data_IF_029312935615
#
_entry.id   IF_029312935615
#
_cell.length_a   1.000
_cell.length_b   1.000
_cell.length_c   1.000
_cell.angle_alpha   90.00
_cell.angle_beta   90.00
_cell.angle_gamma   90.00
#
_symmetry.space_group_name_H-M   'P 1'
#
loop_
_entity.id
_entity.type
_entity.pdbx_description
1 polymer ?
#
# COMPACT_ATOMS: atom_id res chain seq x y z
N UNK A 1 -37.10 8.88 2.06
CA UNK A 1 -37.87 8.11 1.94
C UNK A 1 -38.43 7.39 1.04
N UNK A 2 -39.34 9.05 0.74
CA UNK A 2 -40.38 8.76 -0.74
C UNK A 2 -39.92 8.34 -1.95
N UNK A 3 -38.77 8.70 -2.25
CA UNK A 3 -37.80 8.11 -3.35
C UNK A 3 -37.21 6.75 -3.46
N UNK A 4 -37.12 6.03 -2.63
CA UNK A 4 -36.30 5.08 -2.30
C UNK A 4 -38.05 3.83 -2.59
N UNK A 5 -39.30 4.22 -2.01
CA UNK A 5 -40.16 3.58 -1.69
C UNK A 5 -40.74 3.44 -3.51
N UNK A 6 -40.83 4.65 -4.18
CA UNK A 6 -41.32 4.88 -6.06
C UNK A 6 -40.47 3.57 -6.43
N UNK A 7 -38.80 3.77 -6.14
CA UNK A 7 -38.11 3.06 -7.00
C UNK A 7 -38.59 1.48 -6.68
N UNK A 8 -38.54 1.17 -5.32
CA UNK A 8 -39.16 -0.66 -5.64
C UNK A 8 -40.49 -0.54 -6.00
N UNK A 9 -41.27 0.06 -5.67
CA UNK A 9 -42.70 -0.16 -6.27
C UNK A 9 -42.29 0.04 -7.98
N UNK A 10 -41.81 0.76 -8.89
CA UNK A 10 -41.75 0.62 -10.27
C UNK A 10 -40.72 -0.68 -11.06
N UNK A 11 -39.86 -1.39 -10.10
CA UNK A 11 -38.74 -2.21 -10.03
C UNK A 11 -40.11 -3.64 -9.97
N UNK A 12 -40.97 -3.89 -8.68
CA UNK A 12 -41.54 -4.76 -8.53
C UNK A 12 -43.05 -4.76 -10.08
N UNK A 13 -43.18 -3.45 -10.11
CA UNK A 13 -44.45 -3.46 -11.52
C UNK A 13 -43.48 -3.98 -12.45
N UNK A 14 -42.74 -3.51 -12.95
CA UNK A 14 -42.19 -4.07 -14.65
C UNK A 14 -41.71 -5.76 -13.99
N UNK A 15 -41.76 -6.13 -13.07
CA UNK A 15 -41.37 -7.44 -13.49
C UNK A 15 -42.74 -8.07 -13.06
N UNK A 16 -43.65 -8.09 -12.23
CA UNK A 16 -45.01 -8.30 -12.25
C UNK A 16 -46.05 -8.37 -13.58
N UNK A 17 -45.69 -7.24 -14.01
CA UNK A 17 -46.77 -7.16 -15.34
C UNK A 17 -46.66 -7.51 -16.52
N UNK A 18 -45.62 -8.25 -16.59
CA UNK A 18 -45.35 -8.77 -18.07
C UNK A 18 -45.76 -10.61 -17.65
N UNK A 19 -45.26 -10.65 -16.34
CA UNK A 19 -46.00 -12.25 -16.07
C UNK A 19 -47.39 -12.42 -16.21
N UNK A 20 -48.10 -11.21 -15.40
CA UNK A 20 -49.75 -11.29 -15.62
C UNK A 20 -50.13 -11.57 -17.01
N UNK A 21 -49.31 -10.38 -18.08
CA UNK A 21 -49.49 -10.29 -19.19
C UNK A 21 -49.24 -11.75 -19.92
N UNK A 22 -48.54 -12.29 -19.50
CA UNK A 22 -48.30 -13.59 -20.47
C UNK A 22 -49.22 -14.69 -20.08
N UNK A 23 -49.61 -14.66 -18.70
CA UNK A 23 -50.87 -15.58 -18.70
C UNK A 23 -52.15 -15.19 -18.92
N UNK A 24 -52.29 -14.02 -18.96
CA UNK A 24 -53.60 -13.21 -19.85
C UNK A 24 -53.77 -13.93 -21.32
N UNK A 25 -52.60 -13.88 -22.07
CA UNK A 25 -52.46 -14.30 -23.47
C UNK A 25 -52.79 -15.66 -23.51
N UNK A 26 -51.50 -16.73 -22.74
CA UNK A 26 -51.76 -17.70 -22.32
C UNK A 26 -53.59 -18.54 -22.36
N UNK A 27 -54.10 -17.92 -21.10
CA UNK A 27 -55.82 -18.36 -21.25
C UNK A 27 -56.68 -17.78 -22.01
N UNK A 28 -56.40 -16.69 -22.97
CA UNK A 28 -57.02 -16.20 -24.13
C UNK A 28 -56.78 -17.27 -25.51
N UNK A 29 -55.88 -17.72 -25.68
CA UNK A 29 -55.13 -18.92 -26.46
C UNK A 29 -55.93 -19.99 -26.18
N UNK A 30 -55.49 -20.49 -25.59
CA UNK A 30 -56.09 -21.87 -24.67
C UNK A 30 -57.65 -22.00 -24.96
N UNK A 31 -58.68 -20.86 -24.38
CA UNK A 31 -59.80 -20.86 -24.63
C UNK A 31 -59.99 -20.67 -25.87
N UNK A 32 -59.27 -19.58 -26.57
CA UNK A 32 -59.67 -19.82 -28.15
C UNK A 32 -59.85 -21.62 -28.61
N UNK A 33 -58.81 -21.63 -28.63
CA UNK A 33 -58.17 -23.49 -29.05
C UNK A 33 -59.67 -24.33 -28.39
N UNK A 34 -59.80 -23.97 -27.04
CA UNK A 34 -61.26 -25.13 -26.86
C UNK A 34 -62.39 -24.88 -27.01
N UNK A 35 -62.18 -23.22 -27.44
CA UNK A 35 -63.92 -22.38 -28.51
C UNK A 35 -63.62 -23.33 -30.36
N UNK A 36 -62.48 -23.28 -30.89
CA UNK A 36 -62.52 -23.94 -31.99
C UNK A 36 -63.17 -25.53 -31.77
N UNK A 37 -62.46 -26.53 -31.04
CA UNK A 37 -62.87 -27.57 -30.70
C UNK A 37 -64.50 -27.74 -30.55
N UNK A 38 -64.66 -27.05 -29.38
CA UNK A 38 -66.02 -27.23 -29.55
C UNK A 38 -67.14 -27.50 -30.72
N UNK A 39 -66.57 -25.76 -31.60
CA UNK A 39 -67.48 -25.43 -32.54
C UNK A 39 -67.33 -26.48 -34.04
N UNK A 40 -66.25 -27.07 -33.49
CA UNK A 40 -65.65 -28.61 -34.53
C UNK A 40 -67.07 -29.54 -34.54
N UNK A 41 -66.82 -30.04 -33.34
CA UNK A 41 -67.83 -30.89 -32.97
C UNK A 41 -69.11 -30.40 -32.90
N UNK A 42 -69.44 -29.03 -32.53
CA UNK A 42 -71.18 -28.51 -33.11
C UNK A 42 -71.36 -28.78 -34.56
N UNK A 43 -70.25 -28.28 -35.67
CA UNK A 43 -70.74 -28.51 -36.80
C UNK A 43 -70.69 -29.99 -37.67
N UNK A 44 -69.46 -30.83 -37.46
CA UNK A 44 -70.04 -32.32 -37.03
C UNK A 44 -71.48 -33.03 -36.65
N UNK A 45 -71.97 -32.46 -35.66
CA UNK A 45 -73.33 -32.71 -35.29
C UNK A 45 -74.50 -32.36 -35.68
N UNK A 46 -74.42 -31.38 -36.56
CA UNK A 46 -75.13 -30.79 -37.67
C UNK A 46 -75.34 -31.50 -38.63
N UNK A 47 -73.89 -31.81 -39.36
CA UNK A 47 -73.85 -33.05 -40.93
C UNK A 47 -73.99 -34.21 -40.21
N UNK A 48 -73.92 -34.66 -39.51
CA UNK A 48 -74.49 -36.28 -39.18
C UNK A 48 -75.89 -35.94 -38.76
N UNK A 49 -76.63 -34.87 -38.61
CA UNK A 49 -78.10 -35.14 -38.39
C UNK A 49 -78.99 -34.58 -39.60
N UNK A 50 -78.41 -34.18 -40.49
CA UNK A 50 -78.88 -33.40 -41.47
C UNK A 50 -79.14 -34.84 -42.51
N UNK A 51 -78.15 -36.19 -42.62
CA UNK A 51 -77.78 -36.87 -43.56
C UNK A 51 -78.89 -38.47 -43.04
N UNK A 52 -80.42 -37.70 -43.55
CA UNK A 52 -80.93 -39.07 -43.26
C UNK A 52 -80.89 -40.35 -43.11
N UNK A 53 -79.89 -40.83 -44.22
CA UNK A 53 -79.68 -42.19 -44.49
C UNK A 53 -78.22 -42.19 -43.69
N UNK A 54 -77.67 -42.49 -42.01
CA UNK A 54 -76.33 -42.61 -41.81
C UNK A 54 -76.73 -44.57 -41.79
N UNK A 55 -76.37 -45.15 -43.23
CA UNK A 55 -75.84 -46.41 -43.62
C UNK A 55 -74.74 -46.59 -43.72
N UNK A 56 -73.77 -46.80 -42.40
CA UNK A 56 -72.44 -47.11 -42.29
C UNK A 56 -71.09 -46.29 -41.44
N UNK A 57 -70.49 -47.15 -41.03
CA UNK A 57 -69.45 -46.37 -40.06
C UNK A 57 -68.38 -45.86 -41.19
N UNK A 58 -68.29 -45.98 -42.43
CA UNK A 58 -67.75 -45.15 -43.74
C UNK A 58 -67.81 -43.74 -43.97
N UNK A 59 -69.15 -43.78 -43.86
CA UNK A 59 -69.66 -42.18 -44.04
C UNK A 59 -69.59 -41.41 -42.89
N UNK A 60 -69.35 -42.10 -41.28
CA UNK A 60 -68.91 -41.10 -40.32
C UNK A 60 -67.25 -40.82 -40.93
N UNK A 61 -66.29 -41.94 -41.32
CA UNK A 61 -65.03 -41.67 -40.99
C UNK A 61 -64.65 -40.98 -42.32
N UNK A 62 -65.42 -40.53 -43.10
CA UNK A 62 -64.87 -39.56 -44.51
C UNK A 62 -64.99 -38.24 -43.62
N UNK A 63 -66.88 -37.90 -42.93
CA UNK A 63 -66.90 -37.02 -42.09
C UNK A 63 -65.65 -36.60 -41.11
N UNK A 64 -64.79 -37.25 -40.34
CA UNK A 64 -64.42 -37.00 -39.51
C UNK A 64 -62.53 -36.60 -39.91
N UNK A 65 -62.82 -37.02 -41.14
CA UNK A 65 -61.56 -36.47 -41.92
C UNK A 65 -61.40 -34.94 -42.72
N UNK A 66 -62.36 -34.69 -42.79
CA UNK A 66 -62.33 -33.23 -43.04
C UNK A 66 -62.69 -32.17 -42.12
N UNK A 67 -61.45 -31.00 -42.11
CA UNK A 67 -61.42 -30.57 -40.96
C UNK A 67 -62.01 -28.90 -40.77
N UNK A 68 -62.54 -28.48 -42.42
CA UNK A 68 -63.35 -27.79 -42.38
C UNK A 68 -64.87 -27.83 -42.88
N UNK A 69 -65.32 -28.02 -41.85
CA UNK A 69 -66.77 -28.36 -42.05
C UNK A 69 -68.09 -27.32 -41.03
N UNK A 70 -68.47 -27.02 -42.31
CA UNK A 70 -69.27 -26.04 -41.75
C UNK A 70 -70.29 -25.92 -41.38
N UNK A 71 -71.36 -25.28 -40.63
CA UNK A 71 -72.76 -25.54 -39.94
C UNK A 71 -73.79 -25.86 -41.33
N UNK A 72 -74.17 -27.28 -40.88
CA UNK A 72 -75.17 -27.36 -41.95
C UNK A 72 -76.86 -27.03 -41.04
N UNK A 73 -77.47 -25.70 -41.78
CA UNK A 73 -78.93 -25.47 -41.28
C UNK A 73 -79.73 -26.31 -41.06
N UNK A 74 -79.95 -27.15 -42.22
CA UNK A 74 -81.23 -28.34 -41.55
C UNK A 74 -80.57 -29.03 -40.37
N UNK A 75 -79.39 -29.57 -40.30
CA UNK A 75 -79.04 -30.28 -39.00
C UNK A 75 -79.46 -29.69 -37.86
N UNK A 76 -78.64 -28.22 -37.87
CA UNK A 76 -78.84 -26.97 -36.64
C UNK A 76 -80.27 -26.75 -36.48
N UNK A 77 -81.40 -26.90 -37.21
CA UNK A 77 -82.58 -26.59 -36.97
C UNK A 77 -83.11 -28.54 -35.62
N UNK A 78 -82.83 -29.22 -36.57
CA UNK A 78 -82.97 -30.46 -35.65
C UNK A 78 -82.79 -30.18 -34.44
N UNK A 79 -81.59 -30.21 -34.43
CA UNK A 79 -80.48 -29.89 -33.30
C UNK A 79 -81.26 -28.69 -32.06
N UNK A 80 -81.85 -27.50 -32.66
CA UNK A 80 -82.36 -26.82 -32.01
C UNK A 80 -83.60 -27.13 -31.36
N UNK A 81 -84.27 -27.63 -32.55
CA UNK A 81 -85.52 -28.24 -32.10
C UNK A 81 -85.71 -29.40 -30.65
N UNK A 82 -84.63 -30.28 -30.63
CA UNK A 82 -84.36 -31.23 -29.95
C UNK A 82 -83.71 -30.36 -28.23
N UNK A 83 -83.88 -29.01 -28.13
CA UNK A 83 -82.64 -28.41 -27.52
C UNK A 83 -81.22 -28.68 -27.15
N UNK A 84 -80.35 -28.98 -28.40
CA UNK A 84 -79.23 -29.42 -28.01
C UNK A 84 -78.31 -28.35 -28.70
N UNK A 85 -78.73 -27.58 -29.58
CA UNK A 85 -78.53 -25.91 -29.84
C UNK A 85 -78.29 -24.80 -29.08
N UNK A 86 -77.20 -24.66 -28.58
CA UNK A 86 -76.92 -23.16 -28.12
C UNK A 86 -77.57 -23.33 -26.90
N UNK A 87 -77.74 -24.68 -26.17
CA UNK A 87 -78.63 -25.16 -24.61
C UNK A 87 -77.18 -24.86 -23.90
N UNK A 88 -77.08 -24.58 -22.80
CA UNK A 88 -75.93 -24.99 -21.59
C UNK A 88 -76.03 -26.37 -21.57
N UNK A 89 -77.13 -27.34 -21.83
CA UNK A 89 -77.31 -28.76 -21.12
C UNK A 89 -76.61 -29.83 -22.28
N UNK A 90 -75.87 -29.17 -23.22
CA UNK A 90 -74.94 -30.28 -24.06
C UNK A 90 -74.19 -30.54 -23.77
N UNK A 91 -73.67 -31.92 -23.80
CA UNK A 91 -72.34 -32.48 -23.45
C UNK A 91 -71.03 -31.99 -23.71
N UNK A 92 -71.18 -31.64 -24.59
CA UNK A 92 -69.89 -30.51 -25.90
C UNK A 92 -69.56 -29.67 -24.96
N UNK A 93 -70.70 -28.61 -24.47
CA UNK A 93 -70.88 -27.71 -23.40
C UNK A 93 -70.28 -27.51 -22.55
N UNK A 94 -70.83 -28.68 -21.75
CA UNK A 94 -70.27 -29.33 -20.68
C UNK A 94 -68.78 -29.89 -20.73
N UNK A 95 -68.38 -30.25 -21.34
CA UNK A 95 -67.04 -30.48 -21.67
C UNK A 95 -66.11 -29.48 -21.82
N UNK A 96 -66.30 -27.97 -23.24
CA UNK A 96 -65.66 -27.09 -23.25
C UNK A 96 -65.73 -26.25 -22.10
N UNK A 97 -66.60 -26.20 -21.27
CA UNK A 97 -66.55 -25.90 -20.30
C UNK A 97 -65.90 -26.08 -18.58
N UNK A 98 -65.64 -26.78 -18.58
CA UNK A 98 -65.01 -27.71 -17.72
C UNK A 98 -63.57 -27.88 -18.16
N UNK A 99 -63.15 -28.09 -19.38
CA UNK A 99 -61.88 -27.72 -19.84
C UNK A 99 -61.12 -26.40 -19.45
N UNK A 100 -61.58 -25.13 -19.67
CA UNK A 100 -61.58 -23.95 -19.94
C UNK A 100 -61.35 -23.22 -18.16
N UNK A 101 -62.30 -24.04 -17.33
CA UNK A 101 -62.08 -24.04 -16.10
C UNK A 101 -61.08 -24.16 -15.51
N UNK A 102 -60.65 -26.01 -15.86
CA UNK A 102 -59.97 -26.46 -14.84
C UNK A 102 -58.27 -26.16 -15.57
N UNK A 103 -58.35 -25.53 -16.53
CA UNK A 103 -56.93 -25.01 -17.52
C UNK A 103 -56.55 -23.20 -16.84
N UNK A 104 -58.00 -22.69 -16.74
CA UNK A 104 -57.34 -21.58 -16.05
C UNK A 104 -57.33 -21.61 -14.72
N UNK A 105 -57.94 -22.24 -13.73
CA UNK A 105 -57.59 -22.71 -12.59
C UNK A 105 -56.00 -23.26 -12.64
N UNK A 106 -55.96 -24.08 -13.34
CA UNK A 106 -53.84 -24.52 -12.54
C UNK A 106 -53.51 -23.26 -13.53
N UNK A 107 -53.70 -22.38 -14.64
CA UNK A 107 -53.00 -21.80 -14.96
C UNK A 107 -52.48 -20.58 -13.61
N UNK A 108 -53.72 -20.38 -12.98
CA UNK A 108 -53.95 -19.22 -12.06
C UNK A 108 -52.99 -19.59 -10.99
N UNK A 109 -53.02 -21.17 -10.60
CA UNK A 109 -52.16 -21.31 -9.29
C UNK A 109 -50.85 -21.06 -9.86
N UNK A 110 -50.20 -21.49 -11.20
CA UNK A 110 -48.81 -21.40 -11.64
C UNK A 110 -48.41 -19.97 -11.47
N UNK A 111 -49.41 -19.29 -12.21
CA UNK A 111 -48.79 -17.91 -11.78
C UNK A 111 -48.46 -17.12 -10.61
N UNK A 112 -49.29 -17.48 -9.45
CA UNK A 112 -49.29 -16.76 -8.43
C UNK A 112 -47.96 -17.45 -7.61
N UNK A 113 -47.59 -18.75 -7.51
CA UNK A 113 -47.08 -19.57 -7.70
C UNK A 113 -45.05 -18.76 -8.19
N UNK A 114 -45.34 -18.46 -9.06
CA UNK A 114 -44.59 -17.94 -9.76
C UNK A 114 -43.99 -16.34 -9.26
N UNK A 115 -45.21 -15.78 -8.81
CA UNK A 115 -45.17 -14.53 -9.12
C UNK A 115 -44.52 -14.66 -7.15
N UNK A 116 -44.88 -15.14 -6.58
CA UNK A 116 -44.43 -15.35 -5.08
C UNK A 116 -42.88 -15.71 -4.95
N UNK A 117 -42.89 -16.43 -5.93
CA UNK A 117 -41.26 -16.88 -5.90
C UNK A 117 -40.42 -15.94 -6.85
N UNK A 118 -40.40 -15.40 -7.21
CA UNK A 118 -40.04 -14.03 -8.06
C UNK A 118 -40.13 -12.63 -7.09
N UNK A 119 -40.69 -12.35 -6.04
CA UNK A 119 -41.19 -11.70 -4.76
C UNK A 119 -40.35 -12.18 -3.79
N UNK A 120 -39.80 -13.74 -3.63
CA UNK A 120 -39.29 -14.26 -2.49
C UNK A 120 -37.45 -14.00 -2.91
N UNK A 121 -37.50 -14.19 -4.25
CA UNK A 121 -35.79 -14.12 -4.37
C UNK A 121 -35.28 -12.96 -4.48
N UNK A 122 -36.15 -11.78 -5.43
CA UNK A 122 -35.73 -10.48 -5.32
C UNK A 122 -36.01 -10.07 -3.73
N UNK A 123 -36.53 -10.17 -3.12
CA UNK A 123 -36.28 -9.69 -1.61
C UNK A 123 -35.02 -10.00 -0.77
N UNK A 124 -34.11 -11.43 -1.58
CA UNK A 124 -33.25 -12.21 -0.76
C UNK A 124 -31.71 -11.55 -1.45
N UNK A 125 -32.29 -11.15 -2.90
CA UNK A 125 -30.79 -10.22 -3.28
C UNK A 125 -31.06 -9.43 -2.82
N UNK A 126 -31.73 -7.80 -2.39
CA UNK A 126 -32.01 -7.21 -1.81
C UNK A 126 -31.27 -7.17 -0.34
N UNK A 127 -31.53 -7.74 0.03
CA UNK A 127 -30.88 -8.47 1.70
C UNK A 127 -29.25 -8.92 1.56
N UNK A 128 -29.00 -9.06 0.48
CA UNK A 128 -27.50 -9.95 0.22
C UNK A 128 -27.02 -8.18 -0.36
N UNK A 129 -27.38 -7.70 -1.32
CA UNK A 129 -26.76 -5.97 -1.32
C UNK A 129 -26.81 -5.71 -0.51
N UNK A 130 -27.46 -5.64 0.55
CA UNK A 130 -27.75 -4.61 1.97
C UNK A 130 -26.33 -5.30 2.73
N UNK A 131 -26.32 -6.18 2.78
CA UNK A 131 -25.41 -7.23 3.60
C UNK A 131 -24.35 -6.42 3.23
N UNK A 132 -23.62 -6.33 2.14
CA UNK A 132 -22.89 -5.81 1.46
C UNK A 132 -22.48 -4.99 1.51
N UNK A 133 -22.95 -3.85 1.45
CA UNK A 133 -23.24 -2.23 1.69
C UNK A 133 -22.89 -1.56 3.01
N UNK A 134 -23.33 -2.22 4.09
CA UNK A 134 -23.20 -2.46 5.75
C UNK A 134 -21.87 -2.93 5.89
N UNK A 135 -21.00 -3.71 5.40
CA UNK A 135 -19.83 -4.56 5.18
C UNK A 135 -18.80 -3.56 4.67
N UNK A 136 -19.04 -3.22 3.81
CA UNK A 136 -18.39 -1.84 3.38
C UNK A 136 -18.00 -0.21 3.99
N UNK A 137 -19.47 -0.03 4.54
CA UNK A 137 -19.47 0.85 5.70
C UNK A 137 -18.99 0.68 6.61
N UNK A 138 -18.73 -0.09 7.72
CA UNK A 138 -17.83 -0.59 8.60
C UNK A 138 -16.33 -0.76 8.31
N UNK A 139 -15.98 -1.44 7.27
CA UNK A 139 -14.56 -1.26 6.38
C UNK A 139 -14.01 0.23 6.34
N UNK A 140 -14.75 1.03 6.08
CA UNK A 140 -14.08 2.61 5.92
C UNK A 140 -14.68 3.06 6.94
N UNK A 141 -14.96 2.90 7.97
CA UNK A 141 -15.17 3.48 9.41
C UNK A 141 -13.91 3.33 10.13
N UNK A 142 -13.88 1.93 9.86
CA UNK A 142 -12.46 1.24 10.55
C UNK A 142 -11.22 2.19 10.01
N UNK A 143 -11.01 2.34 8.45
CA UNK A 143 -10.08 2.75 7.67
C UNK A 143 -9.95 4.35 8.63
N UNK A 144 -11.30 5.17 8.69
CA UNK A 144 -10.93 6.76 8.99
C UNK A 144 -10.41 6.34 10.60
N UNK A 145 -10.77 5.45 11.44
CA UNK A 145 -10.33 5.26 12.82
C UNK A 145 -9.02 4.48 13.11
N UNK A 146 -8.32 4.12 11.41
CA UNK A 146 -6.81 3.92 11.55
C UNK A 146 -6.60 2.62 12.28
N UNK A 147 -7.96 1.91 12.46
CA UNK A 147 -7.57 0.50 12.69
C UNK A 147 -7.73 -0.89 11.48
N UNK A 148 -6.57 -0.90 11.21
CA UNK A 148 -6.11 -1.96 9.96
C UNK A 148 -6.55 -3.86 10.09
N UNK A 149 -6.15 -3.90 11.34
CA UNK A 149 -6.30 -5.24 11.97
C UNK A 149 -7.36 -5.63 11.70
N UNK A 150 -7.81 -7.19 11.48
CA UNK A 150 -9.01 -7.52 11.39
C UNK A 150 -10.09 -6.91 10.62
N UNK A 151 -9.66 -6.87 9.21
CA UNK A 151 -11.01 -6.78 8.48
C UNK A 151 -11.61 -7.66 8.27
N UNK A 152 -12.86 -8.04 8.58
CA UNK A 152 -14.40 -8.54 8.38
C UNK A 152 -13.44 -10.57 7.33
N UNK A 153 -13.77 -11.06 8.54
CA UNK A 153 -14.16 -12.75 7.63
C UNK A 153 -15.41 -12.88 6.96
N UNK A 154 -14.97 -12.57 5.89
CA UNK A 154 -16.76 -12.70 4.97
C UNK A 154 -16.65 -14.52 4.41
N UNK A 155 -17.52 -14.77 5.28
CA UNK A 155 -17.96 -16.05 4.91
C UNK A 155 -18.60 -16.17 3.25
N UNK A 156 -18.87 -16.27 2.40
CA UNK A 156 -19.10 -17.29 1.57
C UNK A 156 -18.84 -16.62 -0.21
N UNK A 157 -18.15 -14.97 -0.53
CA UNK A 157 -18.21 -14.59 -1.53
C UNK A 157 -16.42 -14.30 -1.90
N UNK A 158 -16.32 -15.06 -2.94
CA UNK A 158 -14.26 -15.22 -3.18
C UNK A 158 -14.23 -13.52 -4.07
N UNK A 159 -15.07 -12.91 -4.32
CA UNK A 159 -14.50 -11.64 -5.11
C UNK A 159 -14.34 -10.59 -3.75
N UNK A 160 -15.30 -10.96 -2.67
CA UNK A 160 -15.40 -9.90 -1.77
C UNK A 160 -13.95 -10.16 -0.86
N UNK A 161 -13.30 -11.57 -0.74
CA UNK A 161 -12.48 -12.04 0.00
C UNK A 161 -11.12 -11.45 -0.63
N UNK A 162 -11.34 -11.21 -2.13
CA UNK A 162 -10.46 -10.21 -3.21
C UNK A 162 -9.65 -8.80 -2.65
N UNK A 163 -11.11 -8.29 -2.78
CA UNK A 163 -11.36 -7.04 -2.23
C UNK A 163 -10.87 -6.65 -0.58
N UNK A 164 -11.08 -7.33 0.44
CA UNK A 164 -10.62 -7.97 1.38
C UNK A 164 -9.37 -7.83 1.83
N UNK A 165 -8.76 -8.81 1.00
CA UNK A 165 -6.87 -8.90 0.70
C UNK A 165 -6.59 -7.84 0.23
N UNK A 166 -6.97 -6.60 -0.75
CA UNK A 166 -6.57 -5.67 -1.48
C UNK A 166 -6.53 -4.72 -0.38
N UNK A 167 -7.89 -4.16 0.07
CA UNK A 167 -7.97 -3.35 1.96
C UNK A 167 -6.96 -3.46 2.83
N UNK A 168 -6.76 -4.99 3.30
CA UNK A 168 -6.08 -5.09 4.20
C UNK A 168 -3.97 -4.58 3.46
N UNK A 169 -3.83 -5.02 2.45
CA UNK A 169 -2.90 -4.95 1.56
C UNK A 169 -2.38 -3.00 1.96
N UNK A 170 -3.50 -2.31 1.49
CA UNK A 170 -3.55 -0.87 1.43
C UNK A 170 -3.65 -0.52 3.03
N UNK A 171 -4.36 -1.13 3.95
CA UNK A 171 -3.81 -0.31 5.28
C UNK A 171 -2.55 -0.40 6.02
N UNK A 172 -2.15 -1.91 5.74
CA UNK A 172 -0.67 -2.33 6.16
C UNK A 172 0.37 -1.12 5.50
N UNK A 173 -0.07 -0.39 4.22
CA UNK A 173 0.68 0.02 3.38
C UNK A 173 0.78 1.52 4.28
N UNK A 174 -0.75 1.87 4.28
CA UNK A 174 -1.01 3.41 4.73
C UNK A 174 -0.08 3.63 6.23
N UNK A 175 -0.04 2.01 6.87
CA UNK A 175 0.44 2.35 8.72
C UNK A 175 2.01 2.35 8.28
N UNK A 176 2.51 1.26 7.48
CA UNK A 176 4.15 1.41 7.64
C UNK A 176 4.44 3.07 6.84
N UNK A 177 3.64 3.90 6.06
CA UNK A 177 3.78 5.23 5.70
C UNK A 177 3.78 6.21 7.03
N UNK A 178 2.75 6.23 7.61
CA UNK A 178 2.73 6.79 8.88
C UNK A 178 3.82 6.45 9.69
N UNK A 179 4.00 5.30 9.97
CA UNK A 179 5.52 4.78 10.99
C UNK A 179 6.58 5.73 10.61
N UNK A 180 6.74 5.74 8.70
CA UNK A 180 8.39 6.10 8.45
C UNK A 180 8.17 7.74 8.70
N UNK A 181 6.63 8.69 8.41
CA UNK A 181 6.51 9.88 8.41
C UNK A 181 6.54 10.68 9.90
N UNK A 182 6.24 9.54 10.71
CA UNK A 182 6.70 9.54 12.17
C UNK A 182 7.74 9.51 12.69
N UNK A 183 8.64 8.96 12.55
CA UNK A 183 9.72 9.21 12.88
C UNK A 183 10.86 9.98 12.39
N UNK A 184 10.56 10.24 10.80
CA UNK A 184 11.23 11.30 10.39
C UNK A 184 10.65 12.92 11.05
N UNK A 185 9.65 12.62 11.67
CA UNK A 185 9.27 14.05 12.24
C UNK A 185 9.74 13.73 13.49
N UNK A 186 10.10 13.22 14.35
CA UNK A 186 10.73 13.28 15.20
C UNK A 186 11.99 13.25 15.60
N UNK A 187 12.67 12.40 14.20
CA UNK A 187 13.92 12.37 14.22
C UNK A 187 14.72 14.76 13.66
N UNK A 188 13.76 14.92 12.95
CA UNK A 188 13.50 16.13 12.45
C UNK A 188 13.34 16.99 13.59
N UNK A 189 12.47 16.60 14.76
CA UNK A 189 12.37 17.72 15.98
C UNK A 189 13.93 17.36 17.15
N UNK A 190 14.01 16.26 16.60
CA UNK A 190 15.43 15.97 17.53
C UNK A 190 16.51 16.47 16.85
N UNK A 191 17.17 16.70 15.65
CA UNK A 191 17.57 17.54 15.41
C UNK A 191 17.83 19.03 15.47
N UNK A 192 16.25 19.74 15.08
CA UNK A 192 16.25 20.99 15.68
C UNK A 192 16.39 21.28 16.74
N UNK A 193 16.50 20.32 17.96
CA UNK A 193 16.93 20.87 19.59
C UNK A 193 18.06 20.57 19.65
N UNK A 194 18.94 19.67 19.32
CA UNK A 194 20.21 18.95 19.20
C UNK A 194 21.31 20.83 18.45
N UNK A 195 20.52 21.26 17.46
CA UNK A 195 21.05 22.33 16.91
C UNK A 195 21.16 23.58 17.48
N UNK A 196 20.12 23.58 18.03
CA UNK A 196 19.44 24.82 19.09
C UNK A 196 20.65 24.77 20.26
N UNK A 197 21.09 23.83 21.08
CA UNK A 197 21.58 23.67 22.09
C UNK A 197 23.23 23.89 22.06
N UNK A 198 23.05 23.17 20.38
CA UNK A 198 25.06 23.29 19.99
C UNK A 198 25.36 24.62 19.64
N UNK A 199 24.18 25.77 19.30
CA UNK A 199 24.53 26.93 19.03
C UNK A 199 24.77 27.93 19.55
N UNK A 200 23.76 27.81 20.92
CA UNK A 200 23.48 28.15 22.33
C UNK A 200 25.39 28.43 23.17
N UNK A 201 25.68 27.32 23.25
CA UNK A 201 26.97 27.55 23.80
C UNK A 201 27.78 28.41 23.24
N UNK A 202 28.10 28.37 22.05
CA UNK A 202 29.40 29.36 21.25
C UNK A 202 28.97 31.28 21.34
N UNK A 203 28.04 30.69 21.12
CA UNK A 203 26.74 32.10 21.80
C UNK A 203 27.21 32.55 22.86
N UNK A 204 26.59 31.86 23.58
CA UNK A 204 26.99 32.49 25.17
C UNK A 204 28.04 32.47 25.34
N UNK A 205 28.98 31.91 25.14
CA UNK A 205 30.62 32.24 25.33
C UNK A 205 31.06 33.39 24.45
N UNK A 206 30.83 33.91 23.38
CA UNK A 206 30.96 35.20 22.47
C UNK A 206 30.19 36.33 23.19
N UNK A 207 29.28 36.49 23.64
CA UNK A 207 28.19 37.45 24.69
C UNK A 207 29.56 37.62 25.68
N UNK A 208 29.73 36.46 26.77
CA UNK A 208 30.22 36.62 27.56
C UNK A 208 31.76 36.90 27.37
N UNK A 209 32.21 36.29 26.34
CA UNK A 209 34.00 37.51 25.82
C UNK A 209 33.60 38.43 25.75
N UNK A 210 32.91 38.68 24.61
CA UNK A 210 32.25 40.48 24.40
C UNK A 210 32.41 41.11 25.44
N UNK A 211 31.15 41.21 26.39
CA UNK A 211 30.81 41.49 27.63
C UNK A 211 32.15 41.83 28.56
N UNK A 212 33.07 41.21 28.80
CA UNK A 212 34.36 41.22 29.69
C UNK A 212 35.52 42.01 28.93
N UNK A 213 35.80 42.25 27.78
CA UNK A 213 36.28 43.01 27.00
C UNK A 213 35.79 44.42 26.44
N UNK A 214 34.80 44.52 27.07
CA UNK A 214 34.13 46.02 27.22
C UNK A 214 34.20 46.43 28.39
N UNK A 215 34.86 45.91 29.03
CA UNK A 215 35.39 46.69 30.70
C UNK A 215 36.98 47.42 30.68
N UNK A 216 36.80 48.18 31.13
CA UNK A 216 38.04 49.14 30.50
C UNK A 216 39.07 48.45 31.79
N UNK A 217 39.22 48.18 32.69
CA UNK A 217 40.03 47.64 33.53
C UNK A 217 40.98 46.48 33.28
N UNK A 218 41.01 45.84 31.59
CA UNK A 218 41.76 44.37 31.55
C UNK A 218 43.19 44.69 30.84
N UNK A 219 43.76 43.75 31.77
CA UNK A 219 45.75 43.71 31.22
C UNK A 219 45.37 43.33 30.20
N UNK A 220 46.12 43.80 29.24
CA UNK A 220 46.95 43.52 27.69
C UNK A 220 46.93 41.77 27.53
N UNK A 221 47.11 41.35 28.52
CA UNK A 221 47.40 40.05 28.46
C UNK A 221 46.19 38.76 28.38
N UNK A 222 45.26 39.53 29.44
CA UNK A 222 43.61 39.18 29.47
C UNK A 222 42.97 39.74 28.46
N UNK A 223 43.20 40.88 27.95
CA UNK A 223 42.09 41.09 26.39
C UNK A 223 42.78 39.88 25.35
N UNK A 224 43.94 39.77 25.58
CA UNK A 224 44.49 38.52 24.01
C UNK A 224 44.04 37.35 24.61
N UNK A 225 44.03 36.65 25.50
CA UNK A 225 43.46 35.65 25.61
C UNK A 225 41.52 35.66 25.70
N UNK A 226 41.00 36.83 26.03
CA UNK A 226 39.39 37.02 25.27
C UNK A 226 39.39 37.24 23.75
N UNK A 227 39.96 38.41 23.71
CA UNK A 227 39.82 37.65 21.87
C UNK A 227 40.57 36.22 21.37
N UNK A 228 41.02 35.20 21.60
CA UNK A 228 41.33 34.24 21.45
C UNK A 228 40.27 33.44 21.38
N UNK A 229 39.76 33.37 22.59
CA UNK A 229 38.80 32.62 22.96
C UNK A 229 37.31 33.21 22.32
N UNK A 230 37.13 34.33 22.47
CA UNK A 230 36.56 34.73 21.10
C UNK A 230 36.41 34.40 19.41
N UNK A 231 37.24 34.26 18.98
CA UNK A 231 37.84 33.71 17.83
C UNK A 231 37.65 32.26 17.59
N UNK A 232 38.22 31.77 18.52
CA UNK A 232 37.85 30.04 18.75
C UNK A 232 36.21 29.85 18.71
N UNK A 233 35.08 30.92 19.66
CA UNK A 233 33.79 30.59 19.45
C UNK A 233 33.79 30.44 17.97
N UNK A 234 34.09 31.85 17.68
CA UNK A 234 33.42 32.13 15.93
C UNK A 234 33.69 30.76 14.98
N UNK A 235 35.60 30.37 15.32
CA UNK A 235 35.63 28.98 14.03
C UNK A 235 34.95 27.81 14.34
N UNK A 236 34.49 27.94 15.74
CA UNK A 236 33.40 26.89 15.91
C UNK A 236 32.36 26.85 15.54
N UNK A 237 31.69 28.04 15.43
CA UNK A 237 30.15 28.19 15.19
C UNK A 237 30.57 27.84 13.44
N UNK A 238 31.16 28.39 12.64
CA UNK A 238 31.45 28.20 11.38
C UNK A 238 31.34 27.14 11.15
N UNK A 239 32.53 26.27 11.64
CA UNK A 239 32.56 24.66 11.19
C UNK A 239 31.27 23.71 11.66
N UNK A 240 30.42 24.34 12.60
CA UNK A 240 28.98 24.08 12.65
C UNK A 240 28.03 24.56 11.79
N UNK A 241 28.04 25.53 11.30
CA UNK A 241 27.22 26.07 10.20
C UNK A 241 27.98 25.03 8.68
N UNK A 242 28.67 24.90 8.63
CA UNK A 242 29.16 23.89 7.69
C UNK A 242 28.73 22.49 7.46
N UNK A 243 29.24 22.32 8.41
CA UNK A 243 28.30 20.69 9.03
C UNK A 243 26.86 20.61 8.54
N UNK A 244 26.31 21.42 9.47
CA UNK A 244 24.79 21.68 9.23
C UNK A 244 24.38 21.92 7.56
N UNK A 245 24.91 22.29 6.94
CA UNK A 245 24.71 22.50 5.07
C UNK A 245 24.97 21.13 4.72
N UNK A 246 25.81 20.61 5.00
CA UNK A 246 26.32 19.02 4.52
C UNK A 246 25.21 17.83 4.94
N UNK A 247 24.41 18.03 6.35
CA UNK A 247 23.98 16.90 6.89
C UNK A 247 22.51 17.27 5.74
N UNK A 248 22.33 19.09 5.56
CA UNK A 248 20.93 19.52 4.73
C UNK A 248 20.85 19.22 3.42
N UNK A 249 22.09 19.18 2.68
CA UNK A 249 22.38 18.58 1.19
C UNK A 249 22.36 16.97 1.41
N UNK A 250 22.25 16.48 2.54
CA UNK A 250 22.40 14.70 2.25
C UNK A 250 21.11 14.52 2.60
N UNK A 251 20.23 14.80 3.26
CA UNK A 251 18.80 15.17 3.55
C UNK A 251 17.71 15.42 2.80
N UNK A 252 18.11 16.51 1.98
CA UNK A 252 16.91 17.10 0.95
C UNK A 252 17.58 15.84 -0.64
N UNK A 253 18.42 14.82 -0.50
CA UNK A 253 18.29 14.23 -1.52
C UNK A 253 19.06 15.15 -2.57
N UNK A 254 19.76 16.14 -2.46
CA UNK A 254 20.63 16.96 -2.91
C UNK A 254 22.13 16.50 -3.22
N UNK A 255 22.09 15.33 -2.71
CA UNK A 255 23.67 14.56 -2.86
C UNK A 255 23.26 13.52 -3.64
N UNK A 256 23.15 14.16 -5.01
CA UNK A 256 23.23 12.49 -6.01
C UNK A 256 24.67 11.96 -5.65
N UNK A 257 25.21 10.70 -5.02
CA UNK A 257 26.38 10.46 -5.08
C UNK A 257 26.96 10.02 -6.87
N UNK A 258 27.24 10.57 -7.28
CA UNK A 258 27.47 9.92 -8.57
C UNK A 258 28.57 8.66 -8.71
N UNK A 259 27.87 7.92 -8.23
CA UNK A 259 28.86 6.98 -8.04
C UNK A 259 30.05 6.28 -9.18
N UNK A 260 30.90 5.92 -9.41
CA UNK A 260 31.95 5.28 -10.77
C UNK A 260 32.78 3.99 -10.05
N UNK A 261 32.84 3.47 -11.14
CA UNK A 261 33.81 2.43 -10.81
C UNK A 261 35.43 2.81 -11.10
N UNK A 262 35.79 3.09 -9.94
CA UNK A 262 37.33 4.00 -9.70
C UNK A 262 37.97 3.04 -8.09
N UNK A 263 39.13 3.14 -8.73
CA UNK A 263 40.46 2.86 -7.64
C UNK A 263 40.23 3.11 -6.32
N UNK A 264 39.67 2.83 -5.20
CA UNK A 264 39.76 2.46 -4.08
C UNK A 264 41.28 3.41 -3.41
N UNK A 265 41.89 2.45 -3.42
CA UNK A 265 43.84 3.12 -3.24
C UNK A 265 43.43 5.13 -3.34
N UNK A 266 42.82 5.09 -4.18
CA UNK A 266 43.48 6.71 -4.78
C UNK A 266 42.69 7.59 -3.70
N UNK A 267 41.44 6.81 -3.57
CA UNK A 267 40.18 7.55 -2.19
C UNK A 267 41.35 7.68 -1.31
N UNK A 268 41.61 6.27 -0.60
CA UNK A 268 42.40 6.47 0.58
C UNK A 268 43.62 7.61 0.65
N UNK A 269 44.26 7.01 -0.57
CA UNK A 269 45.59 7.82 -0.71
C UNK A 269 45.16 9.71 -0.66
N UNK A 270 44.40 9.98 -1.15
CA UNK A 270 44.03 11.45 -1.19
C UNK A 270 43.17 11.91 0.07
N UNK A 271 43.06 10.94 1.09
CA UNK A 271 42.17 11.34 2.22
C UNK A 271 43.88 10.99 3.17
N UNK A 272 44.71 10.74 3.16
CA UNK A 272 45.91 10.54 4.12
C UNK A 272 46.50 11.87 3.62
N UNK A 273 46.58 12.34 2.24
CA UNK A 273 47.10 12.78 1.98
C UNK A 273 46.85 14.73 2.78
N UNK A 274 45.26 14.94 2.64
CA UNK A 274 44.43 16.04 3.21
C UNK A 274 45.02 15.98 4.53
N UNK A 275 45.14 14.47 5.75
CA UNK A 275 45.34 14.74 6.70
C UNK A 275 46.38 14.75 7.42
N UNK A 276 47.63 14.60 6.47
CA UNK A 276 49.16 14.72 6.89
C UNK A 276 49.66 15.77 6.90
N UNK A 277 49.02 16.92 7.25
CA UNK A 277 49.57 17.79 7.83
C UNK A 277 49.13 18.02 9.01
N UNK A 278 48.18 17.85 9.53
CA UNK A 278 47.73 17.65 10.81
C UNK A 278 48.62 16.76 11.53
N UNK A 279 48.99 15.32 11.21
CA UNK A 279 49.51 14.17 11.55
C UNK A 279 51.22 14.89 11.74
N UNK A 280 51.60 15.38 10.78
CA UNK A 280 52.89 15.17 10.42
C UNK A 280 53.49 16.83 12.04
N UNK A 281 52.64 17.92 12.23
CA UNK A 281 52.36 18.70 13.36
C UNK A 281 52.66 17.60 14.74
N UNK A 282 52.13 16.77 14.83
CA UNK A 282 52.18 15.36 16.07
C UNK A 282 53.03 14.69 16.32
N UNK A 283 53.51 15.09 15.04
CA UNK A 283 54.61 13.27 14.92
C UNK A 283 54.49 12.23 14.27
N UNK A 284 53.20 12.01 13.98
CA UNK A 284 52.36 10.57 13.92
C UNK A 284 53.06 10.25 12.63
N UNK A 285 52.88 8.92 12.62
CA UNK A 285 53.27 8.66 11.03
C UNK A 285 52.25 7.35 11.02
N UNK A 286 51.69 7.48 9.70
CA UNK A 286 50.89 6.48 9.00
C UNK A 286 51.17 5.17 8.31
N UNK A 287 50.95 3.87 8.91
CA UNK A 287 51.57 2.63 8.54
C UNK A 287 50.42 1.85 7.29
N UNK A 288 50.86 1.97 6.21
CA UNK A 288 50.44 1.15 5.57
C UNK A 288 50.34 -0.27 5.25
N UNK A 289 49.47 -1.20 5.88
CA UNK A 289 49.02 -2.78 5.33
C UNK A 289 48.04 -2.91 4.16
N UNK A 290 48.36 -3.66 2.84
CA UNK A 290 47.58 -4.07 2.23
C UNK A 290 48.32 -5.02 1.25
N UNK A 291 47.28 -5.65 0.99
CA UNK A 291 47.29 -6.79 -0.08
C UNK A 291 47.27 -6.27 -1.45
N UNK A 292 48.52 -6.72 -2.38
CA UNK A 292 49.09 -5.69 -3.77
C UNK A 292 48.03 -5.78 -4.81
N UNK A 293 46.68 -7.08 -4.38
CA UNK A 293 45.81 -6.89 -5.53
C UNK A 293 44.91 -6.11 -5.25
N UNK A 294 44.62 -4.83 -4.03
CA UNK A 294 44.21 -3.82 -4.18
C UNK A 294 44.56 -2.66 -4.32
N UNK A 295 45.48 -2.41 -5.11
CA UNK A 295 46.34 -1.61 -5.83
C UNK A 295 45.48 -1.40 -6.78
N UNK A 296 44.86 -2.18 -7.32
CA UNK A 296 44.22 -1.77 -9.06
C UNK A 296 42.62 -2.56 -8.61
N UNK A 297 41.99 -2.61 -7.31
CA UNK A 297 41.00 -2.77 -6.53
C UNK A 297 40.04 -1.49 -7.19
N UNK A 298 38.81 -1.75 -7.75
CA UNK A 298 38.25 -0.59 -8.21
C UNK A 298 36.56 -1.01 -7.48
N UNK A 299 35.98 -0.22 -6.75
CA UNK A 299 34.65 -0.53 -6.11
C UNK A 299 33.54 1.06 -7.15
N UNK A 300 32.76 0.81 -7.15
CA UNK A 300 30.85 1.43 -7.26
C UNK A 300 31.71 3.33 -6.62
N UNK A 301 31.71 3.78 -6.32
CA UNK A 301 32.10 4.95 -5.31
C UNK A 301 31.80 6.25 -5.57
N UNK A 302 31.68 7.33 -5.04
CA UNK A 302 32.08 8.80 -5.34
C UNK A 302 33.10 9.37 -4.56
N UNK A 303 33.90 9.32 -5.17
CA UNK A 303 35.07 9.67 -4.52
C UNK A 303 35.29 10.92 -3.84
N UNK A 304 34.95 11.80 -4.12
CA UNK A 304 34.67 13.04 -3.15
C UNK A 304 34.27 12.67 -1.75
N UNK A 305 32.64 11.83 -1.98
CA UNK A 305 31.97 11.67 -0.45
C UNK A 305 32.37 10.31 0.38
N UNK A 306 33.09 9.36 -0.46
CA UNK A 306 34.02 8.86 0.46
C UNK A 306 35.18 9.17 1.16
N UNK A 307 35.68 9.99 0.09
CA UNK A 307 37.14 10.75 0.51
C UNK A 307 36.62 10.97 1.79
N UNK A 308 35.60 11.65 2.12
CA UNK A 308 35.33 12.86 3.19
C UNK A 308 34.91 11.99 4.58
N UNK A 309 34.56 10.85 4.24
CA UNK A 309 34.00 10.30 5.04
C UNK A 309 35.86 9.10 5.49
N UNK A 310 36.31 9.06 4.97
CA UNK A 310 37.67 8.56 5.66
C UNK A 310 38.33 9.34 6.04
N UNK A 311 38.54 10.65 5.28
CA UNK A 311 38.99 11.88 6.26
C UNK A 311 38.41 12.54 7.49
N UNK A 312 37.11 12.11 7.95
CA UNK A 312 36.64 12.45 9.13
C UNK A 312 37.22 11.33 10.09
N UNK A 313 36.93 10.08 9.29
CA UNK A 313 37.88 8.92 10.38
C UNK A 313 39.26 9.42 11.03
N UNK A 314 40.06 9.60 9.87
CA UNK A 314 41.51 9.93 10.02
C UNK A 314 41.61 10.96 10.95
N UNK A 315 40.68 12.20 10.52
CA UNK A 315 41.17 13.75 11.31
C UNK A 315 41.08 12.91 13.09
N UNK A 316 39.61 11.94 13.18
CA UNK A 316 39.71 11.79 14.57
C UNK A 316 40.80 11.00 15.24
N UNK A 317 41.32 10.18 14.69
CA UNK A 317 42.67 9.04 14.76
C UNK A 317 43.84 9.92 15.24
N UNK A 318 44.38 11.16 14.32
CA UNK A 318 45.04 11.81 14.76
C UNK A 318 44.68 12.65 15.94
N UNK A 319 43.68 13.33 15.95
CA UNK A 319 43.25 14.40 16.87
C UNK A 319 43.11 13.58 18.24
N UNK A 320 42.82 12.46 18.64
CA UNK A 320 42.80 12.07 19.55
C UNK A 320 44.44 10.60 20.07
N UNK A 321 45.10 10.92 19.02
CA UNK A 321 46.25 9.99 19.17
C UNK A 321 47.12 10.76 20.06
N UNK A 322 48.25 10.36 20.78
CA UNK A 322 49.01 11.30 21.29
C UNK A 322 50.36 11.47 20.51
N UNK A 323 51.19 12.46 20.69
CA UNK A 323 52.40 12.89 19.39
C UNK A 323 53.38 11.55 19.67
N UNK A 324 53.95 11.31 18.31
CA UNK A 324 55.07 10.11 17.81
C UNK A 324 54.39 9.01 18.32
N UNK A 325 52.95 8.86 17.74
CA UNK A 325 52.57 7.68 17.78
C UNK A 325 52.10 7.09 16.05
N UNK A 326 51.62 6.27 15.92
CA UNK A 326 51.27 5.63 14.71
C UNK A 326 49.84 4.93 14.33
N UNK A 327 49.50 5.29 13.40
CA UNK A 327 48.02 5.28 12.93
C UNK A 327 48.08 3.89 12.08
N UNK A 328 47.50 2.93 12.00
CA UNK A 328 47.41 1.80 11.08
C UNK A 328 46.35 1.98 10.19
N UNK A 329 46.78 1.50 8.89
CA UNK A 329 45.61 1.79 7.41
C UNK A 329 45.76 0.52 7.14
N UNK A 330 44.98 -0.79 7.22
CA UNK A 330 44.70 -1.89 6.80
C UNK A 330 44.01 -2.26 5.86
N UNK A 331 44.08 -2.70 4.34
CA UNK A 331 43.03 -2.60 3.53
C UNK A 331 43.07 -4.51 3.25
N UNK A 332 42.00 -5.20 3.14
CA UNK A 332 42.01 -6.66 2.88
C UNK A 332 40.81 -7.01 1.87
N UNK A 333 40.92 -7.24 0.90
CA UNK A 333 39.88 -7.64 -0.09
C UNK A 333 39.31 -9.18 0.70
N UNK A 334 37.73 -9.27 0.89
CA UNK A 334 36.83 -10.30 0.71
C UNK A 334 36.34 -10.73 -0.38
N UNK A 335 35.35 -11.57 -0.01
CA UNK A 335 34.70 -12.42 -1.09
C UNK A 335 34.08 -11.26 -2.09
N UNK A 336 33.40 -10.29 -1.73
CA UNK A 336 31.76 -9.81 -2.04
C UNK A 336 32.39 -8.33 -1.70
N UNK A 337 33.39 -8.10 -0.72
CA UNK A 337 33.52 -6.92 -0.05
C UNK A 337 35.18 -6.13 0.06
N UNK A 338 35.36 -4.67 0.57
CA UNK A 338 36.74 -4.79 0.89
C UNK A 338 36.65 -4.10 1.79
N UNK A 339 37.59 -4.92 3.19
CA UNK A 339 37.15 -3.95 4.40
C UNK A 339 38.90 -3.21 4.56
N UNK A 340 38.28 -1.99 5.04
CA UNK A 340 39.54 -1.06 5.76
C UNK A 340 39.34 -0.66 7.14
N UNK A 341 40.50 -1.14 7.45
CA UNK A 341 40.56 -0.82 9.15
C UNK A 341 41.45 0.79 9.55
N UNK A 342 41.22 1.44 10.13
CA UNK A 342 42.14 2.25 10.90
C UNK A 342 42.05 2.50 11.95
N UNK A 343 43.56 2.33 12.79
CA UNK A 343 43.81 1.94 14.10
C UNK A 343 44.63 2.91 14.67
N UNK A 344 44.14 3.34 16.06
CA UNK A 344 44.93 4.59 16.27
C UNK A 344 45.27 3.96 17.44
N UNK A 345 46.59 4.99 18.29
CA UNK A 345 46.86 4.75 19.88
C UNK A 345 46.62 5.50 20.81
N UNK A 346 45.05 6.08 20.66
CA UNK A 346 44.65 7.45 21.17
C UNK A 346 44.08 6.56 22.63
N UNK A 347 43.11 7.40 23.58
CA UNK A 347 42.42 7.23 24.17
C UNK A 347 41.18 6.61 24.49
N UNK A 348 41.20 5.46 23.07
CA UNK A 348 39.82 4.78 23.24
C UNK A 348 38.67 4.92 23.43
N UNK A 349 37.73 4.35 23.07
CA UNK A 349 36.42 4.34 22.98
C UNK A 349 35.84 3.04 23.68
N UNK A 350 34.77 3.85 24.82
CA UNK A 350 34.32 2.71 25.89
C UNK A 350 32.93 1.95 25.07
N UNK A 351 33.40 0.43 25.31
CA UNK A 351 32.38 -0.14 24.42
C UNK A 351 30.87 0.27 24.54
N UNK A 352 29.87 0.87 25.54
CA UNK A 352 28.84 1.11 25.87
C UNK A 352 28.39 2.52 24.63
N UNK A 353 29.65 3.36 24.49
CA UNK A 353 29.55 4.45 23.23
C UNK A 353 29.59 3.81 21.66
N UNK A 354 29.89 2.52 21.48
CA UNK A 354 30.68 2.48 20.30
C UNK A 354 28.90 2.73 18.96
N UNK A 355 27.81 2.51 19.74
CA UNK A 355 26.51 2.95 18.92
C UNK A 355 26.32 4.80 19.19
N UNK A 356 26.94 4.99 19.84
CA UNK A 356 26.61 6.81 20.11
C UNK A 356 27.61 7.20 19.45
N UNK A 357 28.05 7.09 19.57
CA UNK A 357 29.82 7.70 18.88
C UNK A 357 29.19 8.66 17.37
N UNK A 358 28.56 7.75 16.41
CA UNK A 358 27.68 7.64 15.17
C UNK A 358 26.62 8.60 15.37
N UNK A 359 25.76 9.28 16.18
CA UNK A 359 24.58 9.71 16.80
C UNK A 359 25.10 11.34 16.63
N UNK A 360 24.56 12.16 16.05
CA UNK A 360 24.47 13.49 15.25
C UNK A 360 25.00 14.27 17.13
N UNK A 361 25.87 15.09 16.75
CA UNK A 361 26.27 16.06 17.71
C UNK A 361 26.41 15.35 19.28
N UNK A 362 26.73 14.03 19.07
CA UNK A 362 27.84 13.19 19.68
C UNK A 362 28.53 13.72 20.34
N UNK A 363 29.09 13.61 21.60
CA UNK A 363 30.97 13.41 21.95
C UNK A 363 30.90 12.77 23.07
N UNK A 364 31.93 11.96 23.25
CA UNK A 364 32.30 11.01 24.45
C UNK A 364 32.25 11.71 25.92
N UNK A 365 32.18 11.42 26.60
CA UNK A 365 32.15 12.05 28.18
C UNK A 365 33.27 12.20 28.67
N UNK A 366 34.50 11.62 28.36
CA UNK A 366 35.60 11.52 28.96
C UNK A 366 36.36 13.27 29.03
N UNK A 367 36.84 13.43 30.10
CA UNK A 367 37.54 14.66 30.14
C UNK A 367 38.53 14.97 28.80
N UNK A 368 39.24 14.31 28.45
CA UNK A 368 40.06 14.34 27.00
C UNK A 368 39.30 14.74 25.76
N UNK A 369 38.30 13.91 25.65
CA UNK A 369 37.27 14.21 24.81
C UNK A 369 36.81 15.95 24.56
N UNK A 370 36.49 16.35 25.72
CA UNK A 370 35.50 17.60 26.31
C UNK A 370 36.62 18.64 26.47
N UNK A 371 37.69 19.15 26.01
CA UNK A 371 38.95 19.85 26.07
C UNK A 371 39.70 19.63 24.67
N UNK A 372 38.86 18.52 23.50
CA UNK A 372 39.35 19.08 22.32
C UNK A 372 38.54 19.64 21.41
N UNK A 373 38.30 20.46 20.76
CA UNK A 373 37.27 21.28 19.70
C UNK A 373 36.49 19.85 18.14
N UNK A 374 35.22 20.20 18.83
CA UNK A 374 34.60 19.51 17.45
C UNK A 374 32.94 19.71 17.52
N UNK A 375 32.36 19.25 16.65
CA UNK A 375 30.93 19.44 16.69
C UNK A 375 30.25 18.12 16.75
N UNK A 376 30.66 16.59 16.71
CA UNK A 376 30.98 15.49 16.84
C UNK A 376 29.12 14.98 15.90
N UNK A 377 29.75 15.96 14.59
CA UNK A 377 28.96 15.45 13.08
C UNK A 377 29.88 14.73 12.27
N UNK A 378 30.83 14.91 12.49
CA UNK A 378 31.91 14.22 11.56
C UNK A 378 31.43 12.50 11.36
N UNK A 379 31.55 11.49 12.39
CA UNK A 379 31.61 10.47 12.29
C UNK A 379 30.07 10.09 11.96
N UNK A 380 29.21 10.88 12.18
CA UNK A 380 27.67 11.02 12.00
C UNK A 380 28.03 11.15 10.15
N UNK A 381 28.17 11.64 9.92
CA UNK A 381 28.28 11.85 8.34
C UNK A 381 29.05 11.21 7.75
N UNK A 382 30.46 10.68 8.28
CA UNK A 382 30.49 8.95 7.75
C UNK A 382 30.35 7.83 7.55
N UNK A 383 29.10 7.60 8.58
CA UNK A 383 28.33 6.38 8.49
C UNK A 383 27.42 6.72 7.81
N UNK A 384 26.50 7.73 7.36
CA UNK A 384 25.64 8.25 6.64
C UNK A 384 26.45 8.03 4.77
N UNK A 385 27.39 8.63 4.78
CA UNK A 385 28.60 8.71 3.51
C UNK A 385 28.52 6.86 3.02
N UNK A 386 28.85 6.34 3.66
CA UNK A 386 29.22 4.73 3.79
C UNK A 386 27.66 4.15 3.93
N UNK A 387 27.12 4.32 3.93
CA UNK A 387 25.27 3.40 4.33
C UNK A 387 25.09 3.83 2.54
N UNK A 388 25.20 4.99 2.31
CA UNK A 388 25.03 5.43 0.50
C UNK A 388 25.71 5.10 -0.35
N UNK A 389 27.02 4.17 0.24
CA UNK A 389 27.99 2.87 -0.80
C UNK A 389 27.43 1.77 -0.53
N UNK A 390 26.25 1.39 0.14
CA UNK A 390 25.76 0.30 0.79
C UNK A 390 27.09 -0.43 1.48
N UNK A 391 27.88 0.63 2.14
CA UNK A 391 28.84 -0.54 3.04
C UNK A 391 28.52 0.04 4.56
N UNK A 392 29.24 -0.53 5.41
CA UNK A 392 29.26 -0.64 6.95
C UNK A 392 30.16 0.19 7.34
N UNK A 393 30.20 1.05 8.59
CA UNK A 393 30.96 1.51 9.49
C UNK A 393 31.23 1.25 10.78
N UNK A 394 31.80 0.69 11.31
CA UNK A 394 31.90 -0.18 12.78
C UNK A 394 32.95 0.28 13.93
N UNK A 395 33.14 0.29 14.72
CA UNK A 395 33.74 0.62 16.10
C UNK A 395 34.56 -0.56 17.07
N UNK A 396 36.28 -1.09 17.25
CA UNK A 396 36.04 -1.96 18.21
C UNK A 396 37.14 -1.17 18.81
N UNK A 397 37.89 -2.25 20.03
CA UNK A 397 38.56 -1.78 21.01
C UNK A 397 40.26 -1.97 19.86
N UNK A 398 41.44 -0.89 19.78
CA UNK A 398 42.18 -1.03 19.52
C UNK A 398 43.44 -2.85 19.51
N UNK A 399 43.92 -3.41 18.77
CA UNK A 399 44.35 -4.50 18.88
C UNK A 399 45.36 -4.39 20.66
N UNK A 400 45.50 -3.60 20.92
CA UNK A 400 46.42 -3.94 22.32
C UNK A 400 45.54 -3.36 23.62
N UNK A 401 44.35 -2.81 23.73
CA UNK A 401 43.39 -2.36 24.15
C UNK A 401 43.79 -0.88 24.29
N UNK A 402 44.49 -0.39 23.52
CA UNK A 402 44.72 1.26 23.52
C UNK A 402 44.23 1.40 22.51
N UNK A 403 43.96 3.20 22.24
CA UNK A 403 43.14 3.20 20.98
C UNK A 403 41.61 2.49 20.64
N UNK A 404 41.10 2.70 19.46
CA UNK A 404 40.36 2.72 18.67
C UNK A 404 40.63 1.89 17.49
N UNK A 405 39.84 0.95 16.43
CA UNK A 405 40.12 0.50 15.30
C UNK A 405 38.42 0.51 14.90
N UNK A 406 38.43 1.72 13.59
CA UNK A 406 37.60 1.65 12.80
C UNK A 406 37.56 0.71 11.84
N UNK A 407 36.17 0.08 11.37
CA UNK A 407 36.28 -0.85 10.38
C UNK A 407 35.31 -0.42 9.34
N UNK A 408 35.60 -0.29 8.48
CA UNK A 408 34.90 0.07 7.26
C UNK A 408 34.71 -0.66 6.09
N UNK A 409 33.76 -1.05 5.90
CA UNK A 409 33.18 -2.74 4.67
C UNK A 409 32.67 -1.91 3.60
N UNK A 410 33.12 -2.22 2.52
CA UNK A 410 32.52 -1.81 0.90
C UNK A 410 32.07 -2.69 0.17
N UNK A 411 31.09 -2.98 -0.46
CA UNK A 411 30.75 -3.90 -1.62
C UNK A 411 32.26 -3.70 -2.58
N UNK A 412 32.54 -4.76 -3.09
CA UNK A 412 33.11 -5.37 -4.48
C UNK A 412 32.63 -5.83 -5.33
N UNK A 413 32.14 -5.32 -6.59
CA UNK A 413 31.58 -6.34 -7.73
C UNK A 413 32.69 -6.74 -8.32
N UNK A 414 33.70 -7.81 -8.63
CA UNK A 414 34.63 -8.03 -9.45
C UNK A 414 34.31 -7.85 -10.95
#
# INVERSE_FOLDING_TARGET
VTKRYRKKITVVLSLVLPVILLFAILNCFTTYVFYEDYKYKMNLMTEITAKEEFSGLDAVSELLKDKDIETNEQGRRVLEQYGYWGNKGNAFYSQFRHQVIVTGAVTTVICVLLLTFLLYWKENEDACHQKILDQLEEILIRFRENKFDDLLKTENHAELEKLNDQLEAIGHHIQLIKEEARAEKENTKEMVSDISHQLKTPVAALDTCFSVLMQNDLSATEQEEFRTRCRSALDGLETLLQSLLEISKMETGLIQTNKKKLPLMDTVISAVNRTYPKADEKEIEFVFDYEKELETCTIMQDKRWLGEAVINVLDNAVKYSPCASKIFIRLQKRNYLVRMEIEDQGIGIPQNEYHKIFQRFYRGSSKEVMEKSGTGIGLFLSREIIEKHAGTITVTSGKKKKGSTFVIQLPYVG
#
